data_IF_958611538255
#
_entry.id   IF_958611538255
#
_cell.length_a   1.000
_cell.length_b   1.000
_cell.length_c   1.000
_cell.angle_alpha   90.00
_cell.angle_beta   90.00
_cell.angle_gamma   90.00
#
_symmetry.space_group_name_H-M   'P 1'
#
loop_
_entity.id
_entity.type
_entity.pdbx_description
1 polymer ?
#
# COMPACT_ATOMS: atom_id res chain seq x y z
N UNK A 1 31.23 14.92 23.50
CA UNK A 1 31.74 15.02 21.68
C UNK A 1 30.39 13.77 21.02
N UNK A 2 29.49 14.43 20.69
CA UNK A 2 28.41 13.18 19.74
C UNK A 2 29.30 12.79 18.79
N UNK A 3 29.64 11.32 19.10
CA UNK A 3 30.21 10.74 17.84
C UNK A 3 29.40 11.09 16.45
N UNK A 4 30.08 11.22 15.47
CA UNK A 4 29.80 12.19 14.06
C UNK A 4 29.11 10.77 13.58
N UNK A 5 29.26 9.48 13.71
CA UNK A 5 28.89 8.14 13.13
C UNK A 5 27.35 7.82 13.62
N UNK A 6 26.89 8.05 15.13
CA UNK A 6 25.59 7.69 15.67
C UNK A 6 25.10 9.34 15.08
N UNK A 7 25.10 10.42 14.54
CA UNK A 7 24.42 10.96 14.01
C UNK A 7 23.92 10.41 12.45
N UNK A 8 25.11 10.06 11.61
CA UNK A 8 25.18 9.76 10.41
C UNK A 8 23.84 8.65 10.14
N UNK A 9 23.67 7.75 11.10
CA UNK A 9 22.94 6.42 11.59
C UNK A 9 21.78 7.63 11.86
N UNK A 10 21.58 8.05 12.39
CA UNK A 10 20.10 8.77 12.92
C UNK A 10 19.75 9.65 11.63
N UNK A 11 20.18 10.29 10.95
CA UNK A 11 19.95 11.19 9.26
C UNK A 11 19.65 9.86 8.66
N UNK A 12 20.24 8.58 8.53
CA UNK A 12 19.95 7.75 7.55
C UNK A 12 18.47 6.57 7.90
N UNK A 13 17.89 6.57 9.34
CA UNK A 13 16.99 5.82 9.54
C UNK A 13 16.13 6.98 9.18
N UNK A 14 15.76 7.94 9.88
CA UNK A 14 15.06 9.46 9.92
C UNK A 14 14.51 9.45 8.15
N UNK A 15 15.50 9.21 7.19
CA UNK A 15 15.75 9.85 6.04
C UNK A 15 14.69 8.20 5.23
N UNK A 16 14.98 6.92 6.12
CA UNK A 16 14.20 5.64 5.23
C UNK A 16 12.45 5.51 6.16
N UNK A 17 12.61 6.24 6.90
CA UNK A 17 10.98 6.71 8.07
C UNK A 17 10.21 7.47 6.90
N UNK A 18 11.01 8.53 6.70
CA UNK A 18 10.49 9.65 5.64
C UNK A 18 9.87 9.20 4.49
N UNK A 19 10.80 8.34 3.96
CA UNK A 19 10.39 7.72 2.20
C UNK A 19 9.33 6.13 2.62
N UNK A 20 9.18 6.02 3.87
CA UNK A 20 8.35 5.08 4.45
C UNK A 20 6.96 5.50 4.44
N UNK A 21 6.68 6.46 5.31
CA UNK A 21 5.97 7.33 5.06
C UNK A 21 5.43 8.47 3.96
N UNK A 22 6.55 8.54 2.85
CA UNK A 22 5.63 8.89 2.14
C UNK A 22 4.82 7.92 0.65
N UNK A 23 6.04 7.05 0.92
CA UNK A 23 4.67 5.39 0.77
C UNK A 23 3.33 5.05 0.62
N UNK A 24 3.15 5.13 2.36
CA UNK A 24 2.48 4.62 3.01
C UNK A 24 1.17 6.13 2.91
N UNK A 25 1.22 7.15 2.58
CA UNK A 25 0.59 8.75 2.23
C UNK A 25 0.40 7.95 0.60
N UNK A 26 1.01 8.03 -0.29
CA UNK A 26 0.73 7.43 -1.84
C UNK A 26 -0.49 6.77 -2.08
N UNK A 27 0.08 5.58 -1.29
CA UNK A 27 -0.96 4.15 -1.30
C UNK A 27 -2.44 5.34 -0.37
N UNK A 28 -2.26 5.76 0.84
CA UNK A 28 -3.83 6.11 1.28
C UNK A 28 -4.38 7.29 0.46
N UNK A 29 -3.81 7.64 -0.34
CA UNK A 29 -4.16 8.96 -1.42
C UNK A 29 -4.82 7.88 -2.52
N UNK A 30 -4.92 7.42 -3.15
CA UNK A 30 -5.55 6.14 -3.79
C UNK A 30 -6.50 5.67 -3.47
N UNK A 31 -6.96 5.29 -2.22
CA UNK A 31 -7.82 4.47 -1.86
C UNK A 31 -8.90 5.42 -1.12
N UNK A 32 -10.45 5.27 -1.60
CA UNK A 32 -11.27 6.23 -0.93
C UNK A 32 -11.65 5.96 0.16
N UNK A 33 -11.30 6.41 0.94
CA UNK A 33 -11.91 6.24 2.62
C UNK A 33 -10.17 6.16 3.62
N UNK A 34 -10.50 5.19 4.62
CA UNK A 34 -9.33 4.69 5.57
C UNK A 34 -8.58 3.49 5.18
N UNK A 35 -7.46 3.42 5.14
CA UNK A 35 -6.79 1.98 5.58
C UNK A 35 -7.26 1.34 6.38
N UNK A 36 -7.50 -0.08 6.76
CA UNK A 36 -7.64 -1.08 6.93
C UNK A 36 -6.04 -1.51 8.18
N UNK A 37 -6.04 -2.05 9.25
CA UNK A 37 -4.71 -2.14 9.66
C UNK A 37 -3.93 -2.88 8.65
N UNK A 38 -4.82 -4.18 8.50
CA UNK A 38 -4.14 -5.36 7.19
C UNK A 38 -3.41 -4.72 5.59
N UNK A 39 -4.66 -3.54 5.57
CA UNK A 39 -3.73 -3.02 4.34
C UNK A 39 -2.57 -2.29 4.35
N UNK A 40 -2.44 -1.42 5.82
CA UNK A 40 -0.72 -0.88 6.19
C UNK A 40 0.24 -1.78 6.45
N UNK A 41 -0.27 -2.80 7.03
CA UNK A 41 0.54 -4.35 7.13
C UNK A 41 1.17 -4.81 5.85
N UNK A 42 0.18 -4.30 4.50
CA UNK A 42 0.97 -4.91 3.19
C UNK A 42 1.73 -4.00 2.42
N UNK A 43 1.32 -2.82 3.14
CA UNK A 43 2.28 -1.55 2.45
C UNK A 43 3.73 -1.39 3.08
N UNK A 44 3.87 -1.73 4.66
CA UNK A 44 5.02 -1.83 5.39
C UNK A 44 5.36 -3.02 5.35
N UNK A 45 5.14 -3.99 3.90
CA UNK A 45 5.84 -5.04 3.92
C UNK A 45 5.53 -6.35 5.14
N UNK A 46 5.02 -6.25 6.18
CA UNK A 46 4.59 -6.89 7.25
C UNK A 46 4.27 -8.08 6.51
N UNK A 47 3.38 -8.13 5.55
CA UNK A 47 2.48 -8.80 4.93
C UNK A 47 2.26 -8.83 3.45
N UNK A 48 2.53 -10.52 3.03
CA UNK A 48 2.43 -10.50 1.40
C UNK A 48 1.09 -9.72 0.47
N UNK A 49 1.68 -9.30 -0.31
CA UNK A 49 -0.14 -8.55 -1.20
C UNK A 49 -0.77 -9.71 -1.41
N UNK A 50 -2.21 -9.09 -0.63
CA UNK A 50 -3.33 -9.94 -0.59
C UNK A 50 -3.51 -10.11 -2.23
N UNK A 51 -3.94 -11.12 -3.08
CA UNK A 51 -4.37 -11.12 -4.74
C UNK A 51 -6.15 -10.66 -4.51
N UNK A 52 -6.03 -9.71 -5.23
CA UNK A 52 -7.60 -9.28 -5.35
C UNK A 52 -8.30 -10.38 -6.27
N UNK A 53 -9.06 -11.10 -5.20
CA UNK A 53 -10.16 -12.14 -5.34
C UNK A 53 -10.49 -11.49 -7.23
N UNK A 54 -10.68 -12.04 -7.84
CA UNK A 54 -11.09 -11.62 -9.13
C UNK A 54 -12.44 -10.95 -9.43
N UNK A 55 -12.72 -9.54 -9.69
CA UNK A 55 -13.71 -8.72 -10.03
C UNK A 55 -14.06 -9.89 -11.24
N UNK A 56 -14.73 -10.89 -10.35
CA UNK A 56 -15.48 -12.09 -11.80
C UNK A 56 -16.80 -11.02 -12.11
N UNK A 57 -17.10 -10.27 -12.84
CA UNK A 57 -18.47 -9.40 -13.16
C UNK A 57 -18.77 -10.32 -14.50
N UNK A 58 -19.03 -11.57 -14.27
CA UNK A 58 -19.65 -12.61 -14.71
C UNK A 58 -20.85 -11.95 -14.80
N UNK A 59 -21.30 -11.04 -15.60
CA UNK A 59 -22.38 -10.00 -16.44
C UNK A 59 -22.48 -10.50 -17.81
N UNK A 60 -22.10 -12.06 -18.30
CA UNK A 60 -22.86 -12.40 -19.90
C UNK A 60 -24.57 -12.21 -19.64
N UNK A 61 -24.78 -10.91 -20.47
CA UNK A 61 -26.23 -11.00 -20.83
C UNK A 61 -26.51 -11.91 -21.96
N UNK A 62 -27.52 -12.90 -21.48
CA UNK A 62 -28.10 -14.04 -22.62
C UNK A 62 -28.32 -13.45 -23.91
N UNK A 63 -28.27 -13.84 -24.84
CA UNK A 63 -28.61 -13.41 -26.14
C UNK A 63 -30.46 -13.09 -26.82
N UNK A 64 -30.31 -11.70 -27.01
CA UNK A 64 -31.96 -11.56 -27.22
C UNK A 64 -31.59 -12.03 -28.82
N UNK A 65 -32.40 -13.16 -28.80
CA UNK A 65 -33.25 -13.88 -30.58
C UNK A 65 -34.12 -12.83 -30.40
N UNK A 66 -34.23 -11.74 -31.71
CA UNK A 66 -35.38 -11.37 -32.08
C UNK A 66 -35.45 -11.98 -33.65
N UNK A 67 -36.52 -12.56 -33.67
CA UNK A 67 -37.42 -13.21 -34.61
C UNK A 67 -37.26 -12.47 -35.54
#
# INVERSE_FOLDING_TARGET
MVDDSDSELTDAVLRSEIELLAELIAVVSEVPGRLTDTQVDVVLGLLPPVPRAGRDDGGGSPAHTAS
#
